data_IF_542046168987
#
_entry.id   IF_542046168987
#
_cell.length_a   1.000
_cell.length_b   1.000
_cell.length_c   1.000
_cell.angle_alpha   90.00
_cell.angle_beta   90.00
_cell.angle_gamma   90.00
#
_symmetry.space_group_name_H-M   'P 1'
#
loop_
_entity.id
_entity.type
_entity.pdbx_description
1 polymer ?
#
# COMPACT_ATOMS: atom_id res chain seq x y z
N UNK A 1 31.94 16.01 2.09
CA UNK A 1 30.83 16.87 1.57
C UNK A 1 30.83 18.24 2.13
N UNK A 2 30.85 19.28 0.98
CA UNK A 2 31.26 20.79 1.08
C UNK A 2 29.45 20.97 1.71
N UNK A 3 29.17 21.47 2.99
CA UNK A 3 27.84 21.61 3.58
C UNK A 3 27.51 22.99 2.89
N UNK A 4 26.09 23.12 2.08
CA UNK A 4 26.22 24.22 1.09
C UNK A 4 24.74 24.48 2.90
N UNK A 5 25.07 26.10 2.38
CA UNK A 5 23.48 26.18 3.66
C UNK A 5 22.31 26.35 2.84
N UNK A 6 21.42 25.90 3.56
CA UNK A 6 19.80 25.65 3.54
C UNK A 6 19.44 26.99 2.55
N UNK A 7 18.83 26.64 1.51
CA UNK A 7 18.22 27.87 0.67
C UNK A 7 16.94 28.75 1.46
N UNK A 8 16.81 29.62 1.16
CA UNK A 8 15.39 30.64 1.65
C UNK A 8 14.16 29.53 1.46
N UNK A 9 13.82 28.91 0.25
CA UNK A 9 13.05 28.03 -0.04
C UNK A 9 12.75 26.83 1.10
N UNK A 10 14.09 25.93 1.15
CA UNK A 10 14.22 25.32 2.18
C UNK A 10 13.68 25.45 3.62
N UNK A 11 14.38 26.63 4.22
CA UNK A 11 13.91 27.30 5.26
C UNK A 11 12.29 27.68 5.37
N UNK A 12 11.77 28.01 4.31
CA UNK A 12 10.20 28.23 4.12
C UNK A 12 9.42 26.47 4.84
N UNK A 13 10.09 26.02 3.55
CA UNK A 13 8.89 24.45 3.46
C UNK A 13 9.01 23.94 5.85
N UNK A 14 10.80 23.74 5.96
CA UNK A 14 11.01 23.38 7.66
C UNK A 14 9.80 24.17 8.82
N UNK A 15 10.29 25.72 8.32
CA UNK A 15 9.30 26.64 9.10
C UNK A 15 7.76 26.30 9.34
N UNK A 16 7.26 25.85 8.05
CA UNK A 16 6.08 26.06 8.10
C UNK A 16 5.52 24.34 8.55
N UNK A 17 6.27 23.43 8.34
CA UNK A 17 5.91 22.48 8.75
C UNK A 17 6.09 22.60 10.46
N UNK A 18 6.50 23.24 10.84
CA UNK A 18 6.83 23.42 12.29
C UNK A 18 5.36 24.22 12.75
N UNK A 19 5.36 24.75 11.99
CA UNK A 19 4.30 25.83 12.47
C UNK A 19 2.80 24.60 12.44
N UNK A 20 2.72 23.66 11.68
CA UNK A 20 1.33 23.13 11.43
C UNK A 20 1.39 22.14 12.21
N UNK A 21 2.19 21.21 12.64
CA UNK A 21 2.32 20.70 14.13
C UNK A 21 1.12 19.01 13.86
N UNK A 22 0.84 18.84 12.11
CA UNK A 22 -0.39 17.94 12.07
C UNK A 22 0.20 17.23 10.82
N UNK A 23 1.15 15.56 11.12
CA UNK A 23 1.67 14.55 9.98
C UNK A 23 0.38 14.42 9.26
N UNK A 24 -0.97 14.44 9.34
CA UNK A 24 -2.05 13.84 8.68
C UNK A 24 -2.55 14.94 7.61
N UNK A 25 -2.00 16.55 8.05
CA UNK A 25 -2.66 17.51 7.02
C UNK A 25 -1.67 17.75 6.04
N UNK A 26 -2.57 17.68 4.85
CA UNK A 26 -2.31 17.67 2.93
C UNK A 26 -1.62 18.58 2.86
N UNK A 27 -1.39 20.39 3.47
CA UNK A 27 -0.57 20.91 3.76
C UNK A 27 0.61 20.66 4.30
N UNK A 28 0.73 19.68 5.25
CA UNK A 28 2.32 19.47 5.88
C UNK A 28 2.97 18.12 4.64
N UNK A 29 2.07 17.48 4.09
CA UNK A 29 2.51 16.85 2.77
C UNK A 29 3.11 17.36 1.83
N UNK A 30 2.50 18.63 1.03
CA UNK A 30 2.61 19.33 0.29
C UNK A 30 4.50 20.00 0.83
N UNK A 31 4.48 20.31 1.89
CA UNK A 31 6.04 21.08 2.17
C UNK A 31 6.90 19.46 2.38
N UNK A 32 6.67 18.45 2.58
CA UNK A 32 7.23 16.93 2.72
C UNK A 32 7.96 16.57 1.46
N UNK A 33 6.88 16.85 0.43
CA UNK A 33 6.99 16.29 -1.13
C UNK A 33 7.84 17.32 -1.60
N UNK A 34 7.68 18.79 -1.34
CA UNK A 34 8.52 19.66 -2.03
C UNK A 34 9.78 19.53 -1.15
N UNK A 35 10.17 18.98 0.27
CA UNK A 35 11.92 19.19 0.73
C UNK A 35 12.33 17.36 -0.01
N UNK A 36 11.08 16.66 -0.24
CA UNK A 36 11.90 15.20 -1.25
C UNK A 36 12.21 16.02 -2.51
N UNK A 37 11.60 16.61 -3.07
CA UNK A 37 12.24 16.91 -4.57
C UNK A 37 13.33 17.36 -4.71
N UNK A 38 13.64 18.49 -3.90
CA UNK A 38 14.85 19.32 -3.80
C UNK A 38 16.42 18.87 -3.35
N UNK A 39 15.50 17.69 -2.51
CA UNK A 39 16.63 16.45 -2.14
C UNK A 39 17.95 16.97 -2.05
N UNK A 40 18.49 18.08 -1.36
CA UNK A 40 20.22 18.55 -0.89
C UNK A 40 20.80 17.71 0.09
N UNK A 41 21.89 18.08 0.42
CA UNK A 41 22.66 17.93 1.49
C UNK A 41 22.11 18.12 2.89
N UNK A 42 21.93 19.78 2.46
CA UNK A 42 21.03 20.47 4.01
C UNK A 42 19.45 19.97 3.80
N UNK A 43 18.81 19.33 3.17
CA UNK A 43 17.49 18.84 3.57
C UNK A 43 17.96 17.40 4.05
N UNK A 44 19.01 16.59 3.32
CA UNK A 44 19.32 15.30 4.36
C UNK A 44 19.43 15.63 5.62
N UNK A 45 20.77 16.39 5.87
CA UNK A 45 21.03 16.59 7.43
C UNK A 45 20.47 16.81 8.28
N UNK A 46 19.89 17.89 7.69
CA UNK A 46 18.41 18.46 8.76
C UNK A 46 17.31 17.10 9.14
N UNK A 47 16.85 16.28 8.27
CA UNK A 47 16.34 15.19 8.21
C UNK A 47 16.94 14.14 9.28
N UNK A 48 17.84 13.95 8.90
CA UNK A 48 18.95 13.14 9.98
C UNK A 48 18.91 13.57 11.81
N UNK A 49 19.15 15.07 11.63
CA UNK A 49 18.95 15.37 13.44
C UNK A 49 17.67 15.24 13.66
N UNK A 50 16.24 15.36 12.93
CA UNK A 50 15.24 15.56 13.30
C UNK A 50 14.50 13.86 13.90
N UNK A 51 15.66 12.81 12.87
CA UNK A 51 15.28 11.24 12.92
C UNK A 51 15.64 10.80 14.69
N UNK A 52 16.48 11.82 15.16
CA UNK A 52 17.02 11.78 16.43
C UNK A 52 16.00 12.71 17.53
N UNK A 53 15.65 13.64 16.71
CA UNK A 53 15.14 14.51 18.29
C UNK A 53 14.10 14.00 18.97
N UNK A 54 14.02 14.43 20.41
CA UNK A 54 13.08 13.89 21.47
C UNK A 54 11.76 14.23 21.16
N UNK A 55 11.32 15.31 19.94
CA UNK A 55 9.91 15.13 19.65
C UNK A 55 9.34 14.41 18.38
N UNK A 56 8.27 13.22 18.93
CA UNK A 56 8.34 12.47 17.80
C UNK A 56 7.73 12.69 16.78
N UNK A 57 7.49 14.29 16.40
CA UNK A 57 6.82 14.98 15.22
C UNK A 57 7.53 15.31 14.38
N UNK A 58 8.69 15.69 14.73
CA UNK A 58 10.03 15.83 14.44
C UNK A 58 10.66 14.64 13.61
N UNK A 59 10.91 13.29 14.33
CA UNK A 59 11.44 12.19 14.36
C UNK A 59 10.42 11.88 13.04
N UNK A 60 8.91 11.63 12.77
CA UNK A 60 7.90 11.13 11.83
C UNK A 60 7.95 12.08 10.34
N UNK A 61 8.32 13.67 10.73
CA UNK A 61 8.57 13.88 9.35
C UNK A 61 10.05 13.48 8.92
N UNK A 62 10.88 13.85 9.54
CA UNK A 62 12.35 12.91 9.33
C UNK A 62 12.46 11.74 8.55
N UNK A 63 11.76 10.92 9.18
CA UNK A 63 11.74 9.74 8.73
C UNK A 63 11.01 9.53 7.25
N UNK A 64 9.64 10.57 7.68
CA UNK A 64 9.14 10.76 5.96
C UNK A 64 9.71 11.61 5.33
N UNK A 65 10.80 12.25 5.12
CA UNK A 65 11.54 12.95 4.38
C UNK A 65 12.21 11.78 3.59
N UNK A 66 13.08 11.31 4.59
CA UNK A 66 14.51 10.36 4.14
C UNK A 66 14.01 8.92 3.50
N UNK A 67 12.11 8.98 3.86
CA UNK A 67 11.84 7.70 2.87
C UNK A 67 11.79 7.45 1.69
N UNK A 68 11.85 8.48 0.81
CA UNK A 68 11.28 9.09 -0.50
C UNK A 68 12.11 10.48 -1.14
N UNK A 69 13.37 10.49 -0.77
CA UNK A 69 14.44 12.06 -1.24
C UNK A 69 15.23 11.77 -2.30
N UNK A 70 15.10 12.69 -3.23
CA UNK A 70 15.30 13.06 -4.42
C UNK A 70 14.61 12.79 -5.52
N UNK A 71 14.75 13.04 -6.75
CA UNK A 71 13.26 13.19 -7.91
C UNK A 71 13.13 12.12 -7.97
N UNK A 72 13.71 10.87 -8.06
CA UNK A 72 13.86 9.23 -8.19
C UNK A 72 13.14 8.79 -6.48
N UNK A 73 13.33 9.45 -5.53
CA UNK A 73 13.39 8.84 -4.25
C UNK A 73 14.33 8.49 -4.03
N UNK A 74 15.77 8.55 -4.37
CA UNK A 74 16.45 7.07 -3.73
C UNK A 74 17.92 8.43 -3.59
N UNK A 75 17.52 9.64 -3.58
CA UNK A 75 18.96 10.74 -3.35
C UNK A 75 19.46 9.58 -1.98
N UNK A 76 20.94 9.54 -1.60
CA UNK A 76 21.85 9.62 -0.45
C UNK A 76 21.21 7.86 0.48
N UNK A 77 21.22 6.83 -0.45
CA UNK A 77 20.37 5.95 -0.25
C UNK A 77 21.30 5.36 0.95
N UNK A 78 22.44 5.26 1.00
CA UNK A 78 23.05 4.66 2.32
C UNK A 78 22.79 5.47 3.61
N UNK A 79 22.88 7.00 3.15
CA UNK A 79 22.63 7.52 5.20
C UNK A 79 21.43 7.40 5.43
N UNK A 80 20.32 7.61 4.23
CA UNK A 80 18.91 7.66 4.88
C UNK A 80 18.17 6.04 5.09
N UNK A 81 19.08 5.16 4.35
CA UNK A 81 18.64 3.59 4.73
C UNK A 81 19.13 3.59 6.42
N UNK A 82 20.61 3.93 6.57
CA UNK A 82 21.10 3.49 7.51
C UNK A 82 20.38 4.18 9.11
N UNK A 83 19.76 5.40 8.47
CA UNK A 83 19.03 6.00 9.80
C UNK A 83 18.10 5.34 10.13
N UNK A 84 16.82 4.44 8.82
CA UNK A 84 15.79 3.90 9.30
C UNK A 84 16.26 2.56 9.88
N UNK A 85 17.22 2.11 9.36
CA UNK A 85 17.65 0.70 10.25
C UNK A 85 17.72 1.03 11.31
N UNK A 86 18.41 2.08 12.38
CA UNK A 86 18.82 2.18 13.62
C UNK A 86 17.62 2.66 13.95
N UNK A 87 16.34 2.80 13.53
CA UNK A 87 15.48 3.30 14.44
C UNK A 87 14.15 2.05 14.26
N UNK A 88 14.41 1.28 13.37
CA UNK A 88 13.92 -0.16 13.00
C UNK A 88 13.73 -1.01 14.64
N UNK A 89 12.37 -1.37 15.31
CA UNK A 89 12.78 -1.98 16.70
C UNK A 89 12.66 -1.07 17.95
N UNK A 90 13.86 0.05 17.73
CA UNK A 90 13.94 0.89 19.02
C UNK A 90 12.94 1.92 19.08
N UNK A 91 12.13 2.72 18.15
CA UNK A 91 11.26 3.26 18.40
C UNK A 91 9.79 3.11 18.64
N UNK A 92 9.07 3.91 19.42
CA UNK A 92 7.79 3.01 20.31
C UNK A 92 6.73 4.47 19.82
N UNK A 93 6.82 5.35 19.41
CA UNK A 93 5.56 6.40 19.14
C UNK A 93 5.12 5.84 17.93
N UNK A 94 3.90 5.42 17.61
CA UNK A 94 2.62 5.04 16.73
C UNK A 94 3.07 6.38 15.49
N UNK A 95 3.08 7.11 15.53
CA UNK A 95 3.43 8.24 14.08
C UNK A 95 4.65 7.97 13.39
N UNK A 96 5.67 7.67 14.04
CA UNK A 96 6.75 7.10 13.79
C UNK A 96 7.09 6.11 13.46
N UNK A 97 6.34 5.37 13.82
CA UNK A 97 6.20 3.51 13.66
C UNK A 97 5.77 3.51 12.03
N UNK A 98 4.36 4.47 12.33
CA UNK A 98 3.77 4.69 10.80
C UNK A 98 4.34 4.87 9.72
N UNK A 99 5.64 6.10 9.93
CA UNK A 99 6.45 6.40 9.15
C UNK A 99 7.62 5.88 8.49
N UNK A 100 8.03 4.79 9.61
CA UNK A 100 8.57 3.98 9.21
C UNK A 100 8.72 2.84 8.36
N UNK A 101 7.14 1.93 8.91
CA UNK A 101 6.73 1.28 8.06
C UNK A 101 6.51 2.03 6.19
N UNK A 102 6.75 3.23 6.02
CA UNK A 102 6.42 3.52 4.58
C UNK A 102 7.53 3.76 4.48
N UNK A 103 8.56 4.27 4.69
CA UNK A 103 10.21 4.13 4.94
C UNK A 103 10.93 3.10 4.35
N UNK A 104 10.40 1.37 5.25
CA UNK A 104 11.03 0.22 4.61
C UNK A 104 9.92 -0.15 3.45
N UNK A 105 8.94 0.37 2.76
CA UNK A 105 8.58 -0.34 1.69
C UNK A 105 8.74 0.76 0.69
N UNK A 106 8.58 1.80 0.71
CA UNK A 106 9.61 2.75 -0.61
C UNK A 106 10.78 2.58 -0.95
N UNK A 107 11.57 2.44 0.29
CA UNK A 107 13.13 2.03 0.34
C UNK A 107 13.86 0.81 -0.07
N UNK A 108 12.48 -0.24 -0.60
CA UNK A 108 13.08 -1.67 -0.89
C UNK A 108 13.31 -2.23 0.16
N UNK A 109 13.64 -2.05 1.61
CA UNK A 109 13.99 -2.85 3.09
C UNK A 109 13.91 -4.04 3.42
N UNK A 110 14.07 -5.45 1.97
CA UNK A 110 13.41 -6.36 2.45
C UNK A 110 14.55 -6.93 3.86
N UNK A 111 15.23 -6.45 4.46
CA UNK A 111 15.81 -6.66 6.23
C UNK A 111 14.63 -6.19 6.73
N UNK A 112 13.90 -5.33 6.55
CA UNK A 112 12.68 -4.46 7.58
C UNK A 112 11.16 -5.64 7.71
N UNK A 113 11.52 -6.70 6.46
CA UNK A 113 10.32 -7.57 7.02
C UNK A 113 10.17 -8.36 8.24
N UNK A 114 11.05 -9.02 8.72
CA UNK A 114 10.65 -9.59 10.32
C UNK A 114 9.94 -8.39 11.25
N UNK A 115 10.62 -7.10 11.33
CA UNK A 115 9.96 -5.97 11.67
C UNK A 115 8.59 -5.98 11.72
N UNK A 116 8.01 -5.72 10.01
CA UNK A 116 6.23 -5.53 9.39
C UNK A 116 5.93 -6.44 9.94
N UNK A 117 6.39 -7.84 9.99
CA UNK A 117 5.58 -9.03 10.42
C UNK A 117 5.61 -9.17 11.82
N UNK A 118 6.01 -8.28 12.85
CA UNK A 118 6.01 -8.64 14.25
C UNK A 118 4.78 -8.01 14.60
N UNK A 119 4.99 -6.35 13.53
CA UNK A 119 3.79 -5.60 13.86
C UNK A 119 2.43 -5.74 13.54
N UNK A 120 2.14 -6.97 12.45
CA UNK A 120 0.87 -7.39 11.93
C UNK A 120 -0.23 -8.06 13.69
N UNK A 121 0.27 -7.97 14.54
CA UNK A 121 -0.13 -8.75 16.07
C UNK A 121 -0.84 -7.31 16.96
N UNK A 122 0.19 -5.61 16.30
CA UNK A 122 -0.22 -4.42 17.01
C UNK A 122 -1.59 -3.98 17.41
N UNK A 123 -1.97 -3.58 18.96
CA UNK A 123 -3.37 -3.21 18.86
C UNK A 123 -3.77 -2.43 18.08
N UNK A 124 -3.00 -1.11 17.44
CA UNK A 124 -3.63 -0.01 16.71
C UNK A 124 -4.06 -0.67 15.34
N UNK A 125 -4.95 -0.63 14.83
CA UNK A 125 -5.17 -0.84 13.70
C UNK A 125 -4.70 -0.18 12.77
N UNK A 126 -4.51 1.05 12.51
CA UNK A 126 -3.30 2.10 11.86
C UNK A 126 -1.96 2.05 12.04
N UNK A 127 -1.30 0.78 12.33
CA UNK A 127 -0.31 0.27 12.46
C UNK A 127 -0.57 -1.01 11.86
N UNK A 128 -1.58 -2.19 12.21
CA UNK A 128 -2.09 -3.18 11.04
C UNK A 128 -2.17 -2.90 9.76
N UNK A 129 -3.20 -1.80 9.37
CA UNK A 129 -3.57 -1.70 7.76
C UNK A 129 -1.98 -1.43 6.93
N UNK A 130 -1.05 -0.51 7.90
CA UNK A 130 0.30 -0.03 7.24
C UNK A 130 0.96 -0.79 6.72
N UNK A 131 1.05 -1.77 7.84
CA UNK A 131 1.34 -3.04 7.76
C UNK A 131 1.45 -4.44 6.24
N UNK A 132 -0.33 -4.34 6.04
CA UNK A 132 -0.78 -4.73 5.17
C UNK A 132 -0.51 -4.62 3.65
N UNK A 133 -0.59 -2.92 4.23
CA UNK A 133 0.01 -2.30 2.73
C UNK A 133 1.85 -1.77 1.78
N UNK A 134 2.43 -2.31 3.25
CA UNK A 134 3.67 -2.32 3.57
C UNK A 134 4.33 -3.25 2.73
N UNK A 135 3.62 -4.70 2.68
CA UNK A 135 4.16 -5.91 2.75
C UNK A 135 4.89 -6.20 1.66
N UNK A 136 3.90 -5.56 0.42
CA UNK A 136 4.50 -6.23 -0.65
C UNK A 136 5.14 -4.98 -1.12
N UNK A 137 6.95 -5.54 -0.30
CA UNK A 137 7.80 -4.60 -0.78
C UNK A 137 8.25 -4.59 -1.98
N UNK A 138 8.44 -3.39 -3.02
CA UNK A 138 8.82 -3.31 -4.07
C UNK A 138 9.78 -4.59 -4.67
N UNK A 139 10.20 -4.95 -5.79
CA UNK A 139 10.87 -6.22 -5.89
C UNK A 139 11.59 -7.12 -5.54
N UNK A 140 10.66 -7.13 -4.13
CA UNK A 140 10.79 -8.61 -3.39
C UNK A 140 9.17 -9.31 -3.76
N UNK A 141 8.40 -8.75 -4.33
CA UNK A 141 7.46 -9.89 -4.72
C UNK A 141 7.39 -10.63 -6.39
N UNK A 142 8.58 -11.53 -6.23
CA UNK A 142 8.88 -12.02 -7.66
C UNK A 142 8.55 -14.01 -6.93
N UNK A 143 8.61 -14.65 -7.58
CA UNK A 143 8.41 -16.34 -7.36
C UNK A 143 9.77 -16.39 -6.35
N UNK A 144 9.02 -17.17 -4.62
CA UNK A 144 9.86 -16.90 -3.70
C UNK A 144 9.63 -15.94 -2.60
N UNK A 145 8.54 -14.95 -2.74
CA UNK A 145 8.30 -14.18 -1.68
C UNK A 145 7.79 -15.04 -0.24
N UNK A 146 9.10 -14.51 0.68
CA UNK A 146 8.88 -15.27 2.11
C UNK A 146 7.83 -15.74 2.31
N UNK A 147 7.54 -16.68 2.80
CA UNK A 147 6.77 -17.62 3.78
C UNK A 147 6.04 -16.88 4.42
N UNK A 148 6.90 -16.18 5.23
CA UNK A 148 6.46 -15.08 6.60
C UNK A 148 5.85 -14.03 6.33
N UNK A 149 6.39 -13.37 5.19
CA UNK A 149 5.28 -12.56 4.39
C UNK A 149 3.91 -12.85 3.96
N UNK A 150 3.93 -14.21 2.77
CA UNK A 150 2.44 -14.90 2.96
C UNK A 150 1.56 -15.23 4.09
N UNK A 151 2.06 -15.81 4.82
CA UNK A 151 1.43 -16.20 6.20
C UNK A 151 0.78 -14.80 7.30
N UNK A 152 1.61 -13.85 6.95
CA UNK A 152 1.19 -12.49 7.64
C UNK A 152 -0.16 -11.78 6.90
N UNK A 153 -0.15 -11.68 5.96
CA UNK A 153 -0.79 -11.36 4.76
C UNK A 153 -2.11 -12.34 4.94
N UNK A 154 -1.57 -13.64 4.72
CA UNK A 154 -3.55 -14.64 5.04
C UNK A 154 -3.23 -14.10 6.36
N UNK A 155 -3.11 -14.25 7.59
CA UNK A 155 -3.21 -13.34 8.74
C UNK A 155 -4.56 -12.28 8.47
N UNK A 156 -3.90 -11.05 8.39
CA UNK A 156 -4.33 -9.93 8.37
C UNK A 156 -5.72 -9.76 7.15
N UNK A 157 -5.70 -10.78 6.17
CA UNK A 157 -6.89 -10.99 5.77
C UNK A 157 -8.05 -10.94 6.49
N UNK A 158 -7.83 -12.12 7.41
CA UNK A 158 -9.00 -11.90 8.62
C UNK A 158 -8.86 -10.91 10.11
N UNK A 159 -8.83 -9.80 9.76
CA UNK A 159 -8.18 -8.85 10.56
C UNK A 159 -9.85 -8.21 10.85
N UNK A 160 -10.31 -8.25 12.11
CA UNK A 160 -11.62 -7.30 13.14
C UNK A 160 -11.98 -6.32 11.95
N UNK A 161 -10.81 -5.31 11.51
CA UNK A 161 -11.19 -4.36 10.62
C UNK A 161 -11.43 -4.29 9.28
N UNK A 162 -12.32 -3.61 8.71
CA UNK A 162 -12.32 -3.67 7.31
C UNK A 162 -11.14 -3.64 6.64
N UNK A 163 -10.87 -2.02 6.85
CA UNK A 163 -9.45 -1.44 6.22
C UNK A 163 -7.89 -2.42 6.09
N UNK A 164 -7.90 -2.95 7.28
CA UNK A 164 -6.85 -4.26 7.38
C UNK A 164 -7.39 -4.88 6.37
N UNK A 165 -8.60 -5.83 6.53
CA UNK A 165 -8.44 -6.87 5.20
C UNK A 165 -8.58 -6.33 3.86
N UNK A 166 -9.08 -4.87 3.77
CA UNK A 166 -8.77 -4.49 2.11
C UNK A 166 -7.30 -4.67 1.72
N UNK A 167 -6.59 -3.87 2.44
CA UNK A 167 -4.85 -4.08 2.18
C UNK A 167 -4.50 -5.10 2.00
N UNK A 168 -4.96 -5.89 3.52
CA UNK A 168 -4.20 -6.94 2.94
C UNK A 168 -4.66 -8.35 1.88
N UNK A 169 -5.94 -7.92 1.56
CA UNK A 169 -6.56 -8.76 0.27
C UNK A 169 -6.34 -8.12 -1.09
N UNK A 170 -5.77 -6.50 -0.87
CA UNK A 170 -5.09 -6.20 -2.12
C UNK A 170 -3.53 -6.72 -2.78
N UNK A 171 -2.70 -6.61 -1.61
CA UNK A 171 -1.47 -7.16 -1.28
C UNK A 171 -1.19 -8.42 -1.84
N UNK A 172 -2.39 -9.47 -1.67
CA UNK A 172 -2.32 -10.77 -1.62
C UNK A 172 -3.25 -10.74 -3.33
N UNK A 173 -3.77 -10.48 -3.55
CA UNK A 173 -4.01 -10.79 -5.23
C UNK A 173 -3.46 -9.76 -6.04
N UNK A 174 -2.36 -9.56 -5.27
CA UNK A 174 -0.89 -8.86 -6.28
C UNK A 174 0.39 -9.41 -6.29
N UNK A 175 0.40 -10.80 -5.73
CA UNK A 175 1.32 -11.93 -5.23
C UNK A 175 1.44 -12.95 -6.26
N UNK A 176 2.21 -13.59 -7.15
CA UNK A 176 2.36 -14.71 -8.41
C UNK A 176 2.36 -15.86 -7.28
N UNK A 177 2.23 -15.94 -5.81
CA UNK A 177 2.20 -16.76 -5.03
C UNK A 177 0.86 -17.93 -5.44
N UNK A 178 0.90 -19.00 -6.00
CA UNK A 178 -0.73 -19.68 -5.63
C UNK A 178 -1.02 -21.02 -4.98
N UNK A 179 -1.36 -21.09 -3.93
CA UNK A 179 -1.75 -21.85 -3.28
C UNK A 179 -3.18 -22.51 -2.90
N UNK A 180 -3.14 -23.35 -2.12
CA UNK A 180 -4.57 -23.93 -1.55
C UNK A 180 -5.23 -22.59 -0.57
N UNK A 181 -4.18 -22.29 -0.05
CA UNK A 181 -4.61 -21.59 1.24
C UNK A 181 -4.96 -20.18 1.04
N UNK A 182 -4.20 -19.15 -0.55
CA UNK A 182 -4.40 -18.41 -0.82
C UNK A 182 -5.36 -18.34 -1.24
N UNK A 183 -5.94 -19.10 -2.50
CA UNK A 183 -7.29 -18.95 -3.04
C UNK A 183 -8.43 -19.28 -1.47
N UNK A 184 -8.49 -20.03 -0.67
CA UNK A 184 -9.28 -20.39 0.24
C UNK A 184 -9.75 -18.85 1.00
N UNK A 185 -8.58 -17.99 1.32
CA UNK A 185 -8.56 -16.80 1.65
C UNK A 185 -9.54 -16.04 1.26
N UNK A 186 -9.05 -15.72 -0.49
CA UNK A 186 -9.37 -14.95 -1.14
C UNK A 186 -11.19 -15.13 -1.51
N UNK A 187 -11.46 -16.96 -1.49
CA UNK A 187 -12.86 -17.11 -1.46
C UNK A 187 -13.64 -16.65 -0.12
N UNK A 188 -12.82 -16.54 0.69
CA UNK A 188 -13.58 -16.26 2.30
C UNK A 188 -13.81 -14.32 2.31
N UNK A 189 -12.53 -13.91 1.85
CA UNK A 189 -12.69 -12.16 1.45
C UNK A 189 -14.27 -11.57 0.23
N UNK A 190 -13.93 -12.62 -1.14
CA UNK A 190 -15.30 -12.63 -1.71
C UNK A 190 -17.06 -12.36 -1.20
N UNK A 191 -17.19 -13.20 -0.09
CA UNK A 191 -18.05 -12.79 0.64
C UNK A 191 -17.84 -11.90 2.16
N UNK A 192 -16.87 -10.97 2.02
CA UNK A 192 -16.86 -10.02 2.85
C UNK A 192 -17.64 -8.50 3.37
N UNK A 193 -18.43 -8.10 4.35
CA UNK A 193 -19.02 -7.27 4.58
C UNK A 193 -18.81 -5.83 3.70
N UNK A 194 -17.41 -5.74 3.65
CA UNK A 194 -16.77 -4.66 2.88
C UNK A 194 -16.32 -4.71 1.34
N UNK A 195 -17.02 -3.62 0.79
CA UNK A 195 -17.58 -3.44 -1.18
C UNK A 195 -16.05 -3.82 -1.75
N UNK A 196 -15.03 -2.85 -1.05
CA UNK A 196 -13.35 -2.98 -1.36
C UNK A 196 -12.57 -4.25 -1.33
N UNK A 197 -12.97 -4.63 0.11
CA UNK A 197 -12.66 -6.26 0.25
C UNK A 197 -13.00 -7.59 -0.76
N UNK A 198 -14.08 -7.19 -1.01
CA UNK A 198 -14.93 -7.73 -2.02
C UNK A 198 -14.34 -7.85 -3.62
N UNK A 199 -14.08 -6.69 -4.11
CA UNK A 199 -13.70 -6.64 -5.13
C UNK A 199 -12.29 -7.02 -5.34
N UNK A 200 -11.67 -6.31 -4.27
CA UNK A 200 -9.86 -6.92 -4.45
C UNK A 200 -9.92 -8.49 -4.57
N UNK A 201 -11.20 -9.52 -3.87
CA UNK A 201 -10.74 -10.70 -3.90
C UNK A 201 -11.23 -11.53 -4.88
N UNK A 202 -11.76 -10.28 -6.03
CA UNK A 202 -12.66 -11.11 -7.26
C UNK A 202 -11.28 -10.80 -8.16
N UNK A 203 -10.20 -9.97 -7.99
CA UNK A 203 -9.37 -9.75 -8.93
C UNK A 203 -8.17 -10.81 -8.59
N UNK A 204 -7.75 -10.79 -7.45
CA UNK A 204 -7.18 -11.93 -6.98
C UNK A 204 -7.37 -13.51 -7.47
N UNK A 205 -8.67 -13.68 -7.34
CA UNK A 205 -9.50 -15.45 -8.05
C UNK A 205 -8.98 -15.05 -9.24
N UNK A 206 -9.41 -13.81 -9.59
CA UNK A 206 -9.54 -13.86 -11.25
C UNK A 206 -8.17 -14.32 -11.54
N UNK A 207 -7.10 -13.61 -11.21
CA UNK A 207 -5.29 -13.93 -11.68
C UNK A 207 -4.81 -14.97 -11.73
N UNK A 208 -5.71 -16.09 -10.90
CA UNK A 208 -5.34 -17.30 -10.27
C UNK A 208 -6.25 -18.69 -11.16
N UNK A 209 -7.47 -18.10 -11.99
CA UNK A 209 -8.31 -18.98 -12.76
C UNK A 209 -9.20 -19.71 -11.59
N UNK A 210 -9.51 -19.04 -10.53
CA UNK A 210 -10.12 -19.95 -9.77
C UNK A 210 -11.45 -19.88 -10.00
N UNK A 211 -12.16 -20.88 -10.44
CA UNK A 211 -13.42 -21.35 -11.25
C UNK A 211 -14.50 -21.02 -10.10
N UNK A 212 -14.64 -21.48 -8.67
CA UNK A 212 -15.40 -21.02 -7.71
C UNK A 212 -15.73 -18.96 -7.44
N UNK A 213 -14.92 -18.36 -7.95
CA UNK A 213 -15.06 -16.94 -8.03
C UNK A 213 -15.95 -16.22 -9.37
N UNK A 214 -16.32 -17.31 -10.34
CA UNK A 214 -17.20 -16.77 -11.20
C UNK A 214 -18.73 -16.67 -10.78
N UNK A 215 -19.33 -17.85 -10.45
CA UNK A 215 -20.75 -17.33 -10.54
C UNK A 215 -21.12 -16.37 -8.91
N UNK A 216 -19.89 -16.50 -8.20
CA UNK A 216 -20.21 -14.95 -7.25
C UNK A 216 -20.06 -13.41 -8.07
N UNK A 217 -19.40 -13.53 -8.94
CA UNK A 217 -18.90 -12.45 -9.89
C UNK A 217 -20.18 -12.46 -10.75
N UNK A 218 -20.53 -13.10 -11.28
CA UNK A 218 -22.09 -13.09 -11.82
C UNK A 218 -23.46 -12.62 -11.09
N UNK A 219 -23.08 -12.96 -9.82
CA UNK A 219 -24.02 -12.08 -8.62
C UNK A 219 -23.66 -10.97 -8.73
N UNK A 220 -22.35 -10.63 -8.42
CA UNK A 220 -22.02 -8.94 -8.13
C UNK A 220 -22.27 -8.24 -9.43
N UNK A 221 -22.06 -8.72 -10.58
CA UNK A 221 -22.25 -7.57 -11.59
C UNK A 221 -23.71 -7.27 -12.31
N UNK A 222 -24.67 -8.37 -11.18
CA UNK A 222 -25.92 -8.02 -11.51
C UNK A 222 -26.86 -7.24 -10.70
N UNK A 223 -25.50 -7.06 -9.79
CA UNK A 223 -26.25 -5.99 -8.38
C UNK A 223 -26.04 -4.52 -8.85
N UNK A 224 -26.82 -3.57 -8.16
CA UNK A 224 -26.85 -1.83 -8.28
C UNK A 224 -25.97 -0.96 -7.77
N UNK A 225 -24.79 -1.55 -7.59
CA UNK A 225 -23.67 -1.26 -6.97
C UNK A 225 -22.30 -2.16 -8.06
N UNK A 226 -21.99 -1.84 -8.84
CA UNK A 226 -20.80 -2.45 -9.47
C UNK A 226 -19.30 -1.57 -9.71
N UNK A 227 -18.56 -1.96 -8.87
CA UNK A 227 -17.26 -1.09 -9.16
C UNK A 227 -16.15 -1.34 -10.13
N UNK A 228 -15.19 -0.85 -10.74
CA UNK A 228 -14.38 -1.35 -12.10
C UNK A 228 -13.61 -2.48 -11.70
N UNK A 229 -13.12 -2.98 -10.61
CA UNK A 229 -12.71 -4.18 -10.33
C UNK A 229 -13.60 -5.37 -10.30
N UNK A 230 -14.88 -5.56 -10.57
CA UNK A 230 -15.52 -6.61 -11.04
C UNK A 230 -15.73 -6.75 -12.14
N UNK A 231 -15.45 -5.75 -13.12
CA UNK A 231 -15.58 -5.81 -14.41
C UNK A 231 -14.34 -6.32 -15.11
N UNK A 232 -12.85 -5.62 -14.32
CA UNK A 232 -11.58 -6.06 -14.55
C UNK A 232 -11.40 -8.07 -14.05
N UNK A 233 -12.14 -8.03 -13.02
CA UNK A 233 -12.00 -9.65 -12.69
C UNK A 233 -12.62 -10.29 -13.94
N UNK A 234 -13.78 -9.79 -14.38
CA UNK A 234 -14.64 -10.67 -15.78
C UNK A 234 -13.94 -10.37 -16.70
N UNK A 235 -13.32 -9.39 -16.85
CA UNK A 235 -11.73 -9.39 -18.48
C UNK A 235 -11.38 -10.26 -18.16
N UNK A 236 -10.22 -10.94 -16.45
CA UNK A 236 -9.34 -11.49 -16.53
C UNK A 236 -9.87 -12.93 -16.48
N UNK A 237 -11.11 -13.09 -16.29
CA UNK A 237 -11.90 -14.55 -16.29
C UNK A 237 -11.33 -14.85 -17.88
N UNK A 238 -12.19 -13.78 -18.57
CA UNK A 238 -12.57 -14.15 -19.60
C UNK A 238 -13.69 -15.36 -19.98
N UNK A 239 -14.64 -15.56 -18.95
CA UNK A 239 -14.93 -16.90 -19.03
C UNK A 239 -16.87 -16.48 -19.49
N UNK A 240 -17.35 -17.15 -20.52
CA UNK A 240 -18.71 -16.72 -21.44
C UNK A 240 -19.69 -16.68 -20.10
N UNK A 241 -19.37 -17.18 -18.97
CA UNK A 241 -21.11 -17.24 -17.93
C UNK A 241 -21.29 -15.68 -17.89
N UNK A 242 -19.89 -14.95 -17.35
CA UNK A 242 -20.06 -13.87 -17.49
C UNK A 242 -20.64 -12.62 -18.23
N UNK A 243 -20.55 -13.11 -19.89
CA UNK A 243 -20.72 -12.01 -20.62
C UNK A 243 -22.57 -11.44 -20.54
N UNK A 244 -23.52 -12.62 -20.03
CA UNK A 244 -24.67 -11.60 -20.45
C UNK A 244 -25.00 -10.03 -19.21
N UNK A 245 -24.48 -10.74 -17.72
CA UNK A 245 -23.98 -9.39 -16.77
C UNK A 245 -23.62 -8.36 -17.85
N UNK A 246 -22.27 -8.82 -18.14
CA UNK A 246 -21.98 -7.23 -18.78
C UNK A 246 -22.40 -6.83 -19.66
N UNK A 247 -23.04 -7.40 -20.62
CA UNK A 247 -23.77 -6.64 -21.41
C UNK A 247 -24.95 -6.02 -21.09
N UNK A 248 -25.45 -6.64 -19.46
CA UNK A 248 -26.58 -5.69 -19.22
C UNK A 248 -26.16 -4.51 -18.90
N UNK A 249 -24.63 -4.70 -18.13
CA UNK A 249 -24.31 -3.14 -17.66
C UNK A 249 -24.27 -2.16 -18.44
N UNK A 250 -23.88 -2.26 -19.84
CA UNK A 250 -24.19 -1.29 -20.94
C UNK A 250 -25.35 -0.20 -21.18
N UNK A 251 -26.58 -0.64 -20.04
CA UNK A 251 -27.67 0.30 -20.28
C UNK A 251 -27.40 1.62 -18.88
N UNK A 252 -26.54 1.25 -18.35
CA UNK A 252 -26.13 2.37 -17.24
C UNK A 252 -25.08 2.09 -16.22
N UNK A 253 -23.97 1.55 -16.63
CA UNK A 253 -22.52 1.44 -16.07
C UNK A 253 -21.81 2.36 -16.91
N UNK A 254 -21.04 4.04 -16.28
CA UNK A 254 -20.12 4.35 -17.66
C UNK A 254 -18.90 5.07 -16.79
N UNK A 255 -18.69 4.59 -15.72
CA UNK A 255 -17.21 4.57 -14.69
C UNK A 255 -16.36 4.35 -15.59
N UNK A 256 -15.88 3.36 -16.49
CA UNK A 256 -14.94 2.73 -17.48
C UNK A 256 -15.94 2.21 -18.77
N UNK A 257 -16.05 3.21 -19.91
CA UNK A 257 -17.02 2.15 -20.73
C UNK A 257 -15.89 1.29 -22.13
N UNK A 258 -14.64 2.09 -21.76
CA UNK A 258 -13.71 0.95 -22.74
C UNK A 258 -12.75 -0.46 -21.84
N UNK A 259 -12.95 -0.68 -20.71
CA UNK A 259 -13.11 -1.50 -19.35
C UNK A 259 -13.82 -2.59 -19.91
N UNK A 260 -15.44 -1.89 -19.77
CA UNK A 260 -16.67 -2.79 -20.11
C UNK A 260 -16.55 -3.54 -21.43
N UNK A 261 -16.01 -2.95 -22.52
CA UNK A 261 -15.88 -3.49 -24.09
C UNK A 261 -14.89 -4.34 -24.21
N UNK A 262 -14.06 -4.49 -23.39
CA UNK A 262 -13.04 -5.12 -23.39
C UNK A 262 -13.52 -6.63 -22.58
N UNK A 263 -13.92 -6.13 -21.65
CA UNK A 263 -14.53 -7.56 -20.86
C UNK A 263 -15.28 -8.20 -21.24
N UNK A 264 -16.53 -7.35 -22.17
CA UNK A 264 -17.39 -8.27 -23.00
C UNK A 264 -16.63 -9.00 -24.22
N UNK A 265 -15.86 -8.44 -24.44
CA UNK A 265 -15.29 -8.83 -26.19
C UNK A 265 -14.13 -10.01 -25.49
N UNK A 266 -13.49 -10.19 -24.16
CA UNK A 266 -12.78 -11.21 -23.59
C UNK A 266 -13.39 -12.51 -23.03
N UNK A 267 -14.99 -12.06 -22.55
CA UNK A 267 -16.04 -13.46 -22.84
C UNK A 267 -16.37 -13.61 -23.49
N UNK A 268 -16.22 -13.67 -24.64
CA UNK A 268 -16.89 -14.23 -26.17
C UNK A 268 -16.94 -15.48 -26.46
#
# INVERSE_FOLDING_TARGET
MECNPPSELEQQHWSAIESLRDVESDATWDHVIALRKVGTSSVLERSLAWCTDPDPYRRSIGVSVLAQLGDDGNRYPEEATSMIRSMIGTESDHEVITSLISAVHFRGLSEGVPWLTSLALHPSENIRWRVAWALPIPNTLHPGTDRSTLDTLLRLCADPEPRVRDWATFSLSLTDEDSPQIREALLTRLNDSDFDTRSEAAVGLANRKEERGIEPLVGYLKSDRVGELFVEAAEIYADPRLKPALVALQKWWDINPDLLARAIAACS
#
